data_IF_150471804815
#
_entry.id   IF_150471804815
#
_cell.length_a   1.000
_cell.length_b   1.000
_cell.length_c   1.000
_cell.angle_alpha   90.00
_cell.angle_beta   90.00
_cell.angle_gamma   90.00
#
_symmetry.space_group_name_H-M   'P 1'
#
loop_
_entity.id
_entity.type
_entity.pdbx_description
1 polymer ?
#
# COMPACT_ATOMS: atom_id res chain seq x y z
N UNK A 1 19.85 -12.92 -12.92
CA UNK A 1 19.58 -14.24 -11.96
C UNK A 1 20.24 -13.68 -11.14
N UNK A 2 21.35 -12.50 -10.53
CA UNK A 2 21.70 -11.99 -9.15
C UNK A 2 20.93 -11.12 -8.92
N UNK A 3 20.19 -10.24 -9.02
CA UNK A 3 19.27 -9.21 -8.29
C UNK A 3 17.86 -10.42 -7.28
N UNK A 4 17.38 -11.15 -8.32
CA UNK A 4 16.19 -11.95 -7.38
C UNK A 4 17.37 -12.88 -6.27
N UNK A 5 18.02 -13.68 -6.62
CA UNK A 5 18.99 -14.17 -5.37
C UNK A 5 19.07 -13.76 -4.06
N UNK A 6 19.23 -12.55 -4.23
CA UNK A 6 19.24 -11.40 -2.51
C UNK A 6 18.37 -11.73 -1.78
N UNK A 7 16.66 -11.74 -2.04
CA UNK A 7 15.36 -11.20 -1.43
C UNK A 7 15.53 -12.60 -0.47
N UNK A 8 15.60 -13.78 -1.91
CA UNK A 8 15.17 -15.06 -1.56
C UNK A 8 16.34 -15.72 -0.69
N UNK A 9 17.68 -15.20 -1.24
CA UNK A 9 18.44 -15.92 -0.17
C UNK A 9 18.80 -15.64 1.36
N UNK A 10 18.83 -13.86 1.05
CA UNK A 10 18.16 -13.34 2.26
C UNK A 10 17.00 -13.97 3.26
N UNK A 11 16.22 -14.02 3.11
CA UNK A 11 15.03 -14.44 3.56
C UNK A 11 15.30 -16.08 3.86
N UNK A 12 15.55 -17.23 2.95
CA UNK A 12 15.84 -18.61 3.60
C UNK A 12 16.74 -18.43 4.25
N UNK A 13 17.94 -16.94 4.54
CA UNK A 13 19.01 -17.83 5.23
C UNK A 13 18.27 -17.31 6.67
N UNK A 14 17.76 -15.98 6.42
CA UNK A 14 17.34 -15.47 7.84
C UNK A 14 15.85 -16.51 8.20
N UNK A 15 15.15 -16.76 7.82
CA UNK A 15 14.50 -17.85 7.91
C UNK A 15 14.83 -19.35 8.75
N UNK A 16 16.02 -19.85 8.02
CA UNK A 16 16.67 -20.89 8.61
C UNK A 16 17.74 -20.87 9.77
N UNK A 17 18.05 -19.56 10.02
CA UNK A 17 18.52 -19.04 11.14
C UNK A 17 17.63 -18.80 12.68
N UNK A 18 16.18 -18.32 11.92
CA UNK A 18 14.97 -17.89 12.79
C UNK A 18 14.03 -19.04 13.26
N UNK A 19 14.12 -20.35 12.69
CA UNK A 19 13.85 -21.53 13.13
C UNK A 19 14.49 -22.36 13.75
N UNK A 20 15.80 -21.83 14.27
CA UNK A 20 17.00 -22.72 15.14
C UNK A 20 17.07 -21.55 16.01
N UNK A 21 17.03 -20.60 16.34
CA UNK A 21 17.70 -19.81 17.40
C UNK A 21 16.29 -19.76 18.43
N UNK A 22 16.85 -20.10 19.76
CA UNK A 22 15.68 -19.73 20.40
C UNK A 22 16.05 -18.13 21.76
N UNK A 23 15.11 -18.05 22.10
CA UNK A 23 15.26 -16.38 22.73
C UNK A 23 15.99 -16.69 24.19
N UNK A 24 17.27 -16.43 24.38
CA UNK A 24 18.22 -15.88 25.14
C UNK A 24 19.50 -16.46 25.42
N UNK A 25 19.50 -17.19 23.72
CA UNK A 25 20.69 -17.59 23.44
C UNK A 25 21.95 -17.07 23.12
N UNK A 26 23.29 -17.24 23.30
CA UNK A 26 24.25 -16.40 23.53
C UNK A 26 24.75 -17.10 22.05
N UNK A 27 25.16 -15.51 21.08
CA UNK A 27 25.84 -15.94 19.58
C UNK A 27 26.91 -15.13 19.30
N UNK A 28 27.92 -15.84 19.44
CA UNK A 28 28.94 -15.07 19.23
C UNK A 28 29.29 -14.81 17.40
N UNK A 29 29.82 -13.53 17.66
CA UNK A 29 30.23 -13.33 16.32
C UNK A 29 31.92 -12.83 15.69
N UNK A 30 32.81 -13.54 15.44
CA UNK A 30 33.70 -13.24 15.11
C UNK A 30 34.19 -13.61 13.76
N UNK A 31 34.82 -12.06 13.13
CA UNK A 31 35.09 -11.91 11.68
C UNK A 31 34.27 -12.67 10.58
N UNK A 32 33.04 -12.50 11.15
CA UNK A 32 31.75 -12.76 10.06
C UNK A 32 31.41 -14.53 10.08
N UNK A 33 32.00 -15.23 11.08
CA UNK A 33 31.84 -16.39 11.46
C UNK A 33 30.72 -16.01 12.92
N UNK A 34 29.45 -16.99 12.47
CA UNK A 34 28.62 -16.69 13.71
C UNK A 34 28.65 -18.36 14.69
N UNK A 35 29.41 -18.30 15.86
CA UNK A 35 28.89 -19.31 16.50
C UNK A 35 27.85 -19.42 17.29
N UNK A 36 27.37 -20.60 17.61
CA UNK A 36 26.43 -21.26 18.62
C UNK A 36 26.96 -22.24 19.43
N UNK A 37 26.99 -21.81 20.70
CA UNK A 37 27.83 -22.96 21.93
C UNK A 37 28.92 -23.61 21.27
N UNK A 38 29.95 -22.55 20.66
CA UNK A 38 31.23 -23.30 19.99
C UNK A 38 31.32 -23.86 18.73
N UNK A 39 29.98 -24.03 17.84
CA UNK A 39 29.59 -24.34 16.64
C UNK A 39 29.24 -23.73 15.95
N UNK A 40 29.98 -23.56 14.73
CA UNK A 40 30.08 -22.88 13.12
C UNK A 40 28.10 -22.50 12.90
N UNK A 41 27.58 -21.64 13.40
CA UNK A 41 26.21 -21.94 12.39
C UNK A 41 25.99 -20.98 11.13
N UNK A 42 27.40 -20.11 10.83
CA UNK A 42 26.96 -19.47 9.71
C UNK A 42 28.23 -18.67 9.23
N UNK A 43 28.62 -18.12 7.91
CA UNK A 43 29.51 -17.16 7.86
C UNK A 43 28.59 -15.93 7.05
N UNK A 44 28.88 -14.76 7.43
CA UNK A 44 28.91 -13.73 6.92
C UNK A 44 30.65 -13.16 6.32
N UNK A 45 30.02 -11.95 5.97
CA UNK A 45 30.93 -10.54 5.32
C UNK A 45 30.82 -9.71 6.33
N UNK A 46 32.08 -9.55 6.42
CA UNK A 46 32.46 -7.96 7.37
C UNK A 46 32.28 -7.29 6.30
N UNK A 47 31.15 -6.34 6.43
CA UNK A 47 30.91 -5.00 6.11
C UNK A 47 32.33 -3.75 6.13
N UNK A 48 33.16 -3.63 5.83
CA UNK A 48 33.95 -2.54 6.15
C UNK A 48 33.73 -1.29 5.21
N UNK A 49 34.20 -0.06 5.67
CA UNK A 49 33.95 1.04 4.98
C UNK A 49 34.20 0.77 3.25
N UNK A 50 35.40 0.35 3.17
CA UNK A 50 35.49 0.00 2.00
C UNK A 50 35.35 -1.26 0.91
N UNK A 51 34.86 -2.08 1.86
CA UNK A 51 33.78 -3.48 0.97
C UNK A 51 32.68 -2.79 0.78
N UNK A 52 31.60 -2.08 1.39
CA UNK A 52 30.76 -0.81 1.19
C UNK A 52 31.15 -0.05 0.06
N UNK A 53 32.45 1.02 -0.36
CA UNK A 53 32.50 1.92 -1.01
C UNK A 53 32.92 0.46 -2.43
N UNK A 54 33.33 -0.41 -2.31
CA UNK A 54 33.40 -1.01 -3.49
C UNK A 54 32.30 -1.73 -4.11
N UNK A 55 31.53 -2.43 -3.35
CA UNK A 55 30.38 -3.03 -3.94
C UNK A 55 28.91 -1.95 -4.20
N UNK A 56 29.15 -1.09 -3.14
CA UNK A 56 28.53 0.14 -4.09
C UNK A 56 28.73 0.76 -5.65
N UNK A 57 29.81 0.62 -6.09
CA UNK A 57 30.72 1.38 -7.40
C UNK A 57 30.19 0.18 -7.92
N UNK A 58 30.49 -1.39 -8.00
CA UNK A 58 30.06 -2.40 -9.21
C UNK A 58 28.44 -2.28 -8.52
N UNK A 59 27.59 -1.62 -7.61
CA UNK A 59 26.28 -1.61 -7.91
C UNK A 59 25.95 -0.87 -9.20
N UNK A 60 26.41 0.32 -8.77
CA UNK A 60 26.20 1.68 -9.46
C UNK A 60 27.03 1.25 -11.50
N UNK A 61 28.29 0.87 -11.30
CA UNK A 61 28.24 -0.05 -12.73
C UNK A 61 27.32 -0.95 -13.20
N UNK A 62 26.80 -1.61 -12.91
CA UNK A 62 25.68 -2.65 -12.84
C UNK A 62 24.67 -1.97 -13.18
N UNK A 63 24.01 -1.01 -12.37
CA UNK A 63 22.79 -0.38 -12.22
C UNK A 63 22.33 0.50 -14.01
N UNK A 64 23.99 1.28 -14.24
CA UNK A 64 23.82 1.84 -15.61
C UNK A 64 23.62 0.84 -16.79
N UNK A 65 24.10 -0.26 -16.89
CA UNK A 65 23.39 -1.53 -18.01
C UNK A 65 22.24 -2.17 -17.67
N UNK A 66 21.91 -2.07 -16.60
CA UNK A 66 20.35 -3.00 -16.01
C UNK A 66 19.65 -1.38 -16.59
N UNK A 67 19.87 0.03 -16.38
CA UNK A 67 18.86 0.65 -16.31
C UNK A 67 18.62 0.88 -18.23
N UNK A 68 19.80 1.41 -18.80
CA UNK A 68 19.66 0.85 -20.34
C UNK A 68 18.90 -0.65 -21.08
N UNK A 69 19.05 -1.38 -20.37
CA UNK A 69 18.23 -2.27 -20.77
C UNK A 69 16.94 -2.09 -20.28
N UNK A 70 16.64 -1.95 -19.33
CA UNK A 70 14.74 -1.69 -18.59
C UNK A 70 14.80 -0.51 -19.87
N UNK A 71 15.28 0.41 -20.03
CA UNK A 71 14.94 1.41 -20.76
C UNK A 71 14.43 0.83 -22.19
N UNK A 72 15.25 0.39 -22.99
CA UNK A 72 15.20 -0.23 -24.51
C UNK A 72 13.84 -1.28 -24.08
N UNK A 73 13.84 -2.09 -23.10
CA UNK A 73 12.54 -2.92 -23.07
C UNK A 73 11.52 -2.68 -23.02
N UNK A 74 11.76 -1.10 -22.17
CA UNK A 74 10.31 -0.36 -22.08
C UNK A 74 9.48 0.24 -23.42
N UNK A 75 10.55 0.96 -24.40
CA UNK A 75 10.03 1.38 -25.17
C UNK A 75 9.68 0.45 -26.35
N UNK A 76 10.50 -0.51 -27.10
CA UNK A 76 10.41 -1.59 -27.29
C UNK A 76 8.72 -2.50 -27.20
N UNK A 77 8.65 -2.84 -26.00
CA UNK A 77 7.20 -3.27 -25.67
C UNK A 77 5.97 -2.33 -25.53
N UNK A 78 6.38 -0.68 -25.49
CA UNK A 78 5.19 0.12 -25.50
C UNK A 78 5.06 0.09 -26.90
N UNK A 79 6.15 -0.21 -28.32
CA UNK A 79 5.91 0.05 -29.23
C UNK A 79 4.79 -0.75 -29.73
N UNK A 80 4.92 -2.47 -29.15
CA UNK A 80 4.34 -3.37 -29.31
C UNK A 80 2.55 -3.50 -28.67
N UNK A 81 3.06 -2.91 -27.68
CA UNK A 81 1.74 -2.60 -26.83
C UNK A 81 0.74 -1.87 -27.10
N UNK A 82 1.40 -0.26 -27.81
CA UNK A 82 0.21 0.50 -28.36
C UNK A 82 -1.09 0.28 -28.30
N UNK A 83 -1.34 -0.40 -28.76
CA UNK A 83 -2.86 -0.92 -29.33
C UNK A 83 -3.90 -0.77 -28.07
N UNK A 84 -3.31 -1.34 -27.07
CA UNK A 84 -3.81 -1.61 -25.61
C UNK A 84 -3.78 -0.15 -25.08
N UNK A 85 -3.80 1.09 -25.59
CA UNK A 85 -4.08 2.24 -24.87
C UNK A 85 -5.03 3.06 -25.79
N UNK A 86 -4.73 2.44 -27.24
CA UNK A 86 -5.63 2.94 -28.57
C UNK A 86 -6.89 2.04 -28.67
N UNK A 87 -7.42 1.44 -27.71
CA UNK A 87 -8.63 1.40 -27.35
C UNK A 87 -8.79 -0.38 -28.53
N UNK A 88 -8.03 -1.01 -28.89
CA UNK A 88 -7.78 -1.95 -29.60
C UNK A 88 -8.08 -3.12 -28.79
N UNK A 89 -7.95 -3.05 -27.12
CA UNK A 89 -8.14 -4.02 -26.67
C UNK A 89 -9.55 -3.90 -25.88
N UNK A 90 -10.14 -5.43 -26.29
CA UNK A 90 -12.19 -4.72 -25.63
C UNK A 90 -11.95 -5.19 -24.35
N UNK A 91 -12.10 -4.48 -23.38
CA UNK A 91 -12.52 -4.74 -22.33
C UNK A 91 -13.96 -5.24 -21.74
N UNK A 92 -14.00 -6.08 -20.94
CA UNK A 92 -14.54 -6.86 -20.81
C UNK A 92 -16.50 -6.02 -19.68
N UNK A 93 -17.34 -5.98 -19.90
CA UNK A 93 -18.70 -5.87 -18.98
C UNK A 93 -18.45 -5.78 -18.32
N UNK A 94 -18.40 -4.50 -17.21
CA UNK A 94 -18.36 -4.44 -15.48
C UNK A 94 -19.86 -4.28 -15.09
N UNK A 95 -19.87 -4.90 -14.32
CA UNK A 95 -21.70 -4.42 -13.35
C UNK A 95 -21.57 -3.26 -12.38
N UNK A 96 -20.51 -2.74 -12.04
CA UNK A 96 -19.76 -1.86 -11.41
C UNK A 96 -19.88 -0.44 -12.34
N UNK A 97 -20.87 0.58 -11.66
CA UNK A 97 -20.87 1.62 -12.68
C UNK A 97 -19.78 2.61 -11.68
N UNK A 98 -18.72 2.99 -13.18
CA UNK A 98 -17.86 3.95 -13.09
C UNK A 98 -18.05 5.41 -13.27
N UNK A 99 -19.37 5.43 -14.07
CA UNK A 99 -19.30 6.99 -14.64
C UNK A 99 -19.49 7.98 -13.69
N UNK A 100 -18.65 9.27 -13.82
CA UNK A 100 -18.75 10.15 -12.68
C UNK A 100 -18.51 9.88 -11.48
N UNK A 101 -17.43 9.00 -11.37
CA UNK A 101 -17.78 8.92 -10.19
C UNK A 101 -15.88 8.75 -9.59
N UNK A 102 -15.82 9.14 -9.09
CA UNK A 102 -14.01 8.84 -7.76
C UNK A 102 -13.91 7.31 -7.99
N UNK A 103 -12.66 6.92 -8.56
CA UNK A 103 -12.40 5.67 -7.74
C UNK A 103 -10.96 5.51 -7.30
N UNK A 104 -10.42 4.33 -6.33
CA UNK A 104 -9.60 4.48 -5.65
C UNK A 104 -9.16 2.70 -5.92
N UNK A 105 -8.10 2.81 -6.61
CA UNK A 105 -7.04 1.76 -6.88
C UNK A 105 -6.02 1.38 -5.68
N UNK A 106 -6.02 0.61 -5.01
CA UNK A 106 -4.97 -0.15 -3.95
C UNK A 106 -4.60 -1.05 -4.10
N UNK A 107 -3.50 -1.04 -4.37
CA UNK A 107 -1.94 -1.91 -4.31
C UNK A 107 -1.06 -2.22 -2.88
N UNK A 108 -1.14 -3.30 -2.83
CA UNK A 108 0.19 -3.45 -1.43
C UNK A 108 1.49 -3.22 -2.01
N UNK A 109 1.47 -1.92 -1.93
CA UNK A 109 2.99 -1.56 -2.33
C UNK A 109 3.81 -0.74 -0.71
N UNK A 110 4.35 0.12 -0.65
CA UNK A 110 5.54 0.82 0.55
C UNK A 110 4.72 1.27 0.86
N UNK A 111 4.27 1.22 2.26
CA UNK A 111 3.36 2.85 3.34
C UNK A 111 2.20 2.50 3.21
N UNK A 112 1.58 1.36 2.48
CA UNK A 112 0.03 1.70 1.96
C UNK A 112 -1.13 1.98 3.17
N UNK A 113 -0.85 1.07 4.45
CA UNK A 113 -1.18 1.42 5.84
C UNK A 113 -1.21 2.98 5.91
N UNK A 114 -0.29 3.24 5.98
CA UNK A 114 -0.29 4.83 6.54
C UNK A 114 -0.99 5.84 5.05
N UNK A 115 -0.96 5.57 4.25
CA UNK A 115 -1.39 6.26 3.27
C UNK A 115 -2.71 6.24 2.70
N UNK A 116 -3.43 4.96 3.15
CA UNK A 116 -5.30 4.56 3.48
C UNK A 116 -5.57 5.79 4.79
N UNK A 117 -4.78 5.36 5.55
CA UNK A 117 -4.97 6.21 7.02
C UNK A 117 -4.93 7.36 6.63
N UNK A 118 -4.33 7.78 5.99
CA UNK A 118 -4.36 9.26 5.90
C UNK A 118 -5.17 10.38 4.44
N UNK A 119 -5.57 9.27 4.07
CA UNK A 119 -6.64 9.50 3.07
C UNK A 119 -8.17 8.66 3.51
N UNK A 120 -8.58 8.84 4.76
CA UNK A 120 -9.51 8.32 5.40
C UNK A 120 -10.54 8.98 5.35
N UNK A 121 -10.57 10.37 5.70
CA UNK A 121 -11.57 11.28 5.04
C UNK A 121 -12.49 11.34 3.88
N UNK A 122 -10.99 11.42 2.88
CA UNK A 122 -11.36 11.50 1.69
C UNK A 122 -12.65 10.17 1.02
N UNK A 123 -11.89 8.81 1.91
CA UNK A 123 -12.74 7.37 1.60
C UNK A 123 -14.41 8.23 2.30
N UNK A 124 -13.91 8.56 3.24
CA UNK A 124 -15.72 8.56 4.04
C UNK A 124 -16.50 9.65 3.49
N UNK A 125 -16.01 10.21 2.60
CA UNK A 125 -16.69 11.38 2.04
C UNK A 125 -17.39 11.88 0.74
N UNK A 126 -16.13 11.42 0.03
CA UNK A 126 -16.37 11.01 -1.49
C UNK A 126 -16.98 9.52 -2.01
N UNK A 127 -16.59 8.76 -1.00
CA UNK A 127 -16.94 7.54 -1.28
C UNK A 127 -16.83 6.88 -2.40
N UNK A 128 -15.63 6.80 -2.82
CA UNK A 128 -14.69 6.59 -4.32
C UNK A 128 -15.53 5.11 -4.30
N UNK A 129 -15.41 4.58 -5.33
CA UNK A 129 -15.56 2.83 -5.85
C UNK A 129 -14.65 2.26 -5.38
N UNK A 130 -14.26 1.30 -4.46
CA UNK A 130 -12.91 0.62 -4.12
C UNK A 130 -12.44 -0.50 -4.67
N UNK A 131 -11.35 -0.15 -5.45
CA UNK A 131 -10.68 -1.43 -6.42
C UNK A 131 -9.02 -1.82 -5.68
N UNK A 132 -9.49 -2.91 -5.06
CA UNK A 132 -8.30 -3.72 -4.65
C UNK A 132 -7.75 -4.82 -5.37
N UNK A 133 -6.26 -4.40 -5.87
CA UNK A 133 -5.43 -5.40 -6.83
C UNK A 133 -4.73 -5.90 -6.01
N UNK A 134 -5.18 -7.18 -6.29
CA UNK A 134 -4.94 -8.26 -6.13
C UNK A 134 -4.54 -8.26 -4.06
N UNK A 135 -3.56 -8.34 -3.68
CA UNK A 135 -3.72 -8.43 -1.90
C UNK A 135 -4.14 -6.78 -1.34
N UNK A 136 -4.30 -5.42 -2.43
CA UNK A 136 -4.83 -4.45 -2.07
C UNK A 136 -6.22 -4.65 -1.46
N UNK A 137 -7.19 -5.86 -1.88
CA UNK A 137 -8.07 -5.97 -1.35
C UNK A 137 -8.08 -6.24 0.09
N UNK A 138 -7.25 -7.35 0.22
CA UNK A 138 -7.12 -7.59 2.04
C UNK A 138 -6.86 -6.22 2.75
N UNK A 139 -5.74 -4.84 2.01
CA UNK A 139 -5.63 -4.20 2.54
C UNK A 139 -6.57 -2.74 2.97
N UNK A 140 -7.63 -2.90 1.76
CA UNK A 140 -8.98 -2.27 2.23
C UNK A 140 -9.86 -2.88 3.28
N UNK A 141 -9.80 -4.46 3.39
CA UNK A 141 -10.28 -4.98 4.75
C UNK A 141 -9.90 -4.91 5.98
N UNK A 142 -8.79 -5.05 5.85
CA UNK A 142 -7.28 -4.76 7.04
C UNK A 142 -8.07 -3.13 7.61
N UNK A 143 -8.48 -2.70 6.91
CA UNK A 143 -8.66 -0.70 7.11
C UNK A 143 -10.35 -0.72 7.46
N UNK A 144 -11.25 -2.03 7.23
CA UNK A 144 -12.51 -2.06 7.32
C UNK A 144 -13.31 -1.14 6.69
N UNK A 145 -12.87 -1.78 5.13
CA UNK A 145 -13.65 -0.71 3.76
C UNK A 145 -13.87 -2.78 2.94
N UNK A 146 -14.98 -2.95 2.72
CA UNK A 146 -14.97 -3.92 1.49
C UNK A 146 -15.07 -3.50 -0.09
N UNK A 147 -13.80 -4.07 -0.93
CA UNK A 147 -13.48 -3.96 -1.80
C UNK A 147 -14.91 -3.84 -2.81
N UNK A 148 -15.23 -2.78 -3.67
CA UNK A 148 -16.29 -3.14 -4.87
C UNK A 148 -15.72 -4.06 -5.81
N UNK A 149 -14.35 -4.17 -6.15
CA UNK A 149 -14.14 -4.68 -7.28
C UNK A 149 -12.73 -5.08 -6.77
N UNK A 150 -12.70 -6.55 -7.24
CA UNK A 150 -11.41 -6.87 -6.94
C UNK A 150 -10.71 -7.05 -8.12
N UNK A 151 -9.62 -6.73 -9.04
CA UNK A 151 -8.82 -6.67 -10.13
C UNK A 151 -7.25 -7.75 -9.56
N UNK A 152 -7.13 -8.72 -10.54
CA UNK A 152 -6.06 -9.42 -10.37
C UNK A 152 -5.75 -11.17 -10.97
N UNK A 153 -4.41 -11.26 -10.93
CA UNK A 153 -4.14 -13.02 -10.86
C UNK A 153 -4.97 -13.89 -9.72
N UNK A 154 -5.77 -13.35 -9.19
CA UNK A 154 -5.84 -14.16 -7.77
C UNK A 154 -5.07 -14.92 -6.75
N UNK A 155 -3.39 -14.62 -7.04
CA UNK A 155 -3.06 -15.75 -6.19
C UNK A 155 -2.17 -15.35 -5.18
N UNK A 156 -2.41 -13.70 -4.83
CA UNK A 156 -2.18 -12.78 -3.41
C UNK A 156 -3.30 -12.41 -2.47
N UNK A 157 -4.62 -12.67 -2.92
CA UNK A 157 -5.70 -11.90 -2.24
C UNK A 157 -5.98 -13.21 -1.70
N UNK A 158 -7.07 -13.03 -0.57
CA UNK A 158 -7.23 -13.77 0.65
C UNK A 158 -9.11 -14.60 0.21
N UNK A 159 -9.51 -15.71 0.65
CA UNK A 159 -10.76 -15.81 0.04
C UNK A 159 -11.84 -15.62 0.69
N UNK A 160 -11.13 -14.53 2.05
CA UNK A 160 -11.97 -13.75 2.79
C UNK A 160 -12.55 -12.24 2.12
N UNK A 161 -11.47 -11.65 1.35
CA UNK A 161 -11.63 -10.67 0.40
C UNK A 161 -12.48 -10.70 -0.84
N UNK A 162 -11.97 -12.33 -1.07
CA UNK A 162 -12.93 -12.97 -2.72
C UNK A 162 -13.94 -12.81 -2.76
N UNK A 163 -14.76 -13.46 -1.08
CA UNK A 163 -16.33 -13.24 -0.86
C UNK A 163 -17.12 -11.93 -0.70
N UNK A 164 -16.08 -10.49 0.13
CA UNK A 164 -16.88 -9.52 0.34
C UNK A 164 -16.92 -8.88 -1.14
N UNK A 165 -16.04 -9.15 -1.94
CA UNK A 165 -16.15 -8.34 -2.91
C UNK A 165 -17.43 -8.13 -4.20
N UNK A 166 -18.52 -7.25 -4.29
CA UNK A 166 -19.19 -7.56 -5.39
C UNK A 166 -19.00 -7.86 -6.98
N UNK A 167 -17.60 -7.48 -7.21
CA UNK A 167 -17.38 -8.11 -8.72
C UNK A 167 -15.71 -8.38 -8.47
N UNK A 168 -16.16 -9.68 -9.39
CA UNK A 168 -13.82 -10.35 -9.11
C UNK A 168 -13.46 -9.97 -10.82
N UNK A 169 -12.51 -9.32 -11.15
CA UNK A 169 -11.93 -9.23 -12.56
C UNK A 169 -10.69 -10.05 -12.53
N UNK A 170 -10.44 -11.59 -13.28
CA UNK A 170 -9.34 -12.11 -13.37
C UNK A 170 -8.49 -11.81 -14.55
N UNK A 171 -7.31 -11.27 -14.10
CA UNK A 171 -6.59 -10.35 -15.02
C UNK A 171 -5.93 -12.14 -15.88
N UNK A 172 -6.15 -12.12 -16.90
CA UNK A 172 -5.88 -13.38 -17.81
C UNK A 172 -4.78 -12.56 -18.58
N UNK A 173 -4.24 -13.63 -19.04
CA UNK A 173 -3.12 -13.67 -20.35
C UNK A 173 -3.53 -13.61 -21.32
N UNK A 174 -2.73 -12.88 -22.15
CA UNK A 174 -3.15 -12.29 -24.17
C UNK A 174 -3.80 -13.47 -24.36
N UNK A 175 -3.54 -14.57 -24.44
CA UNK A 175 -3.93 -15.67 -25.15
C UNK A 175 -5.08 -16.23 -24.55
N UNK A 176 -5.92 -15.65 -23.38
CA UNK A 176 -6.97 -16.02 -22.76
C UNK A 176 -6.93 -17.35 -21.33
N UNK A 177 -5.68 -17.79 -20.96
CA UNK A 177 -5.28 -18.21 -20.06
C UNK A 177 -5.48 -17.58 -18.86
N UNK A 178 -6.69 -17.68 -17.94
CA UNK A 178 -6.77 -17.38 -16.57
C UNK A 178 -6.67 -18.44 -15.64
N UNK A 179 -5.18 -18.48 -15.26
CA UNK A 179 -5.03 -19.41 -14.03
C UNK A 179 -5.80 -18.98 -12.60
N UNK A 180 -6.26 -17.97 -12.24
CA UNK A 180 -7.05 -17.71 -11.09
C UNK A 180 -8.46 -17.68 -10.92
N UNK A 181 -8.57 -18.11 -12.34
CA UNK A 181 -10.46 -18.44 -12.36
C UNK A 181 -11.23 -19.29 -11.92
N UNK A 182 -10.48 -20.41 -11.61
CA UNK A 182 -9.95 -21.81 -11.02
C UNK A 182 -10.26 -21.74 -9.51
N UNK A 183 -9.59 -20.78 -8.94
CA UNK A 183 -10.10 -20.16 -7.60
C UNK A 183 -10.74 -19.87 -6.86
N UNK A 184 -11.69 -18.74 -8.17
CA UNK A 184 -12.81 -18.37 -7.85
C UNK A 184 -13.99 -19.09 -8.00
N UNK A 185 -14.17 -19.60 -9.17
CA UNK A 185 -15.01 -20.90 -9.36
C UNK A 185 -15.17 -21.92 -7.86
N UNK A 186 -13.78 -22.11 -7.51
CA UNK A 186 -13.77 -23.52 -6.43
C UNK A 186 -14.65 -23.11 -5.12
N UNK A 187 -14.47 -21.16 -5.20
CA UNK A 187 -15.29 -20.94 -4.12
C UNK A 187 -16.88 -20.49 -4.09
N UNK A 188 -17.26 -20.59 -5.55
CA UNK A 188 -18.50 -20.90 -5.82
C UNK A 188 -19.05 -19.28 -6.22
N UNK A 189 -17.91 -18.44 -6.65
CA UNK A 189 -17.84 -17.16 -6.93
C UNK A 189 -18.06 -16.76 -8.51
N UNK A 190 -18.50 -15.98 -8.95
CA UNK A 190 -18.67 -15.66 -10.24
C UNK A 190 -17.30 -14.41 -10.87
N UNK A 191 -16.79 -14.70 -11.96
CA UNK A 191 -15.67 -13.47 -12.18
C UNK A 191 -15.97 -13.08 -13.85
N UNK A 192 -15.36 -12.05 -14.17
CA UNK A 192 -15.14 -11.42 -14.93
C UNK A 192 -13.34 -12.00 -15.70
N UNK A 193 -13.33 -12.48 -17.24
CA UNK A 193 -12.51 -12.68 -17.39
C UNK A 193 -11.57 -11.72 -18.52
N UNK A 194 -10.37 -10.93 -17.79
CA UNK A 194 -10.09 -9.70 -18.74
C UNK A 194 -8.50 -10.34 -19.21
N UNK A 195 -8.32 -10.88 -20.70
CA UNK A 195 -7.09 -10.78 -21.30
C UNK A 195 -6.64 -9.20 -21.76
N UNK A 196 -5.86 -9.14 -21.08
CA UNK A 196 -4.63 -8.17 -21.53
C UNK A 196 -3.15 -8.16 -21.10
N UNK A 197 -2.57 -7.19 -21.77
CA UNK A 197 -0.87 -7.00 -21.69
C UNK A 197 -0.66 -6.26 -20.21
N UNK A 198 0.37 -6.59 -19.76
CA UNK A 198 0.25 -5.83 -18.52
C UNK A 198 0.21 -5.98 -17.47
N UNK A 199 0.07 -5.43 -16.01
CA UNK A 199 -0.04 -5.38 -14.60
C UNK A 199 -1.42 -5.02 -14.06
N UNK A 200 -1.68 -5.75 -13.09
CA UNK A 200 -3.32 -5.71 -12.89
C UNK A 200 -3.43 -4.42 -12.59
N UNK A 201 -2.67 -3.86 -11.75
CA UNK A 201 -3.22 -2.25 -11.71
C UNK A 201 -3.17 -1.61 -12.52
N UNK A 202 -2.81 -1.84 -13.63
CA UNK A 202 -2.67 -1.02 -14.79
C UNK A 202 -4.42 -1.09 -15.76
N UNK A 203 -4.50 -2.47 -15.39
CA UNK A 203 -6.07 -2.60 -15.99
C UNK A 203 -6.94 -2.23 -15.37
N UNK A 204 -6.94 -2.25 -14.15
CA UNK A 204 -7.93 -1.49 -13.14
C UNK A 204 -8.17 -0.03 -13.23
N UNK A 205 -6.96 0.79 -13.11
CA UNK A 205 -6.98 1.97 -14.20
C UNK A 205 -7.53 2.32 -15.19
N UNK A 206 -7.13 1.43 -16.10
CA UNK A 206 -7.51 1.66 -17.34
C UNK A 206 -9.27 1.58 -17.55
N UNK A 207 -9.46 0.32 -16.72
CA UNK A 207 -10.77 0.16 -16.80
C UNK A 207 -11.51 1.29 -16.67
N UNK A 208 -10.95 1.77 -15.06
CA UNK A 208 -11.97 3.19 -14.16
C UNK A 208 -11.78 4.07 -15.45
N UNK A 209 -11.06 4.47 -15.76
CA UNK A 209 -11.03 5.25 -17.29
C UNK A 209 -12.35 5.19 -18.19
N UNK A 210 -11.99 4.24 -19.12
CA UNK A 210 -12.47 3.84 -20.03
C UNK A 210 -14.04 3.52 -19.72
N UNK A 211 -14.66 3.21 -18.31
CA UNK A 211 -15.75 3.45 -17.95
C UNK A 211 -16.39 5.00 -17.77
N UNK A 212 -15.60 5.83 -17.95
CA UNK A 212 -15.71 7.02 -17.71
C UNK A 212 -15.81 7.65 -15.93
N UNK A 213 -14.64 7.06 -15.43
CA UNK A 213 -14.90 7.48 -14.03
C UNK A 213 -14.36 8.91 -13.77
N UNK A 214 -14.70 9.68 -13.00
CA UNK A 214 -14.36 11.22 -12.77
C UNK A 214 -13.14 11.24 -12.01
N UNK A 215 -12.70 10.83 -11.94
CA UNK A 215 -10.88 10.40 -11.14
C UNK A 215 -10.63 9.42 -10.67
N UNK A 216 -9.43 8.76 -10.90
CA UNK A 216 -8.60 7.65 -10.64
C UNK A 216 -7.74 8.15 -8.93
N UNK A 217 -7.62 7.50 -8.05
CA UNK A 217 -6.76 7.38 -7.17
C UNK A 217 -6.22 6.39 -7.01
N UNK A 218 -4.57 6.30 -7.16
CA UNK A 218 -3.93 5.33 -6.92
C UNK A 218 -2.71 5.44 -5.40
N UNK A 219 -3.37 4.41 -5.24
CA UNK A 219 -2.29 4.06 -3.90
C UNK A 219 -1.46 2.80 -4.03
N UNK A 220 -0.43 2.96 -3.20
CA UNK A 220 0.51 1.94 -2.78
C UNK A 220 1.03 0.82 -4.41
N UNK A 221 0.92 1.77 -5.37
CA UNK A 221 0.91 1.69 -6.69
C UNK A 221 2.59 1.59 -7.07
N UNK A 222 3.23 0.52 -8.19
CA UNK A 222 4.40 0.36 -8.40
C UNK A 222 4.56 1.11 -9.86
N UNK A 223 5.48 2.72 -9.41
CA UNK A 223 5.35 3.61 -10.39
C UNK A 223 6.76 3.96 -10.38
N UNK A 224 8.03 3.39 -9.80
CA UNK A 224 9.26 3.56 -9.87
C UNK A 224 10.46 2.59 -10.31
N UNK A 225 11.14 2.91 -10.95
CA UNK A 225 11.77 1.69 -11.42
C UNK A 225 12.89 0.79 -10.62
N UNK A 226 12.86 1.30 -9.10
CA UNK A 226 13.32 0.41 -8.23
C UNK A 226 12.40 -1.00 -7.95
N UNK A 227 10.93 -0.27 -7.83
CA UNK A 227 9.72 -1.05 -7.60
C UNK A 227 9.40 -2.31 -8.64
N UNK A 228 9.91 -2.46 -10.10
CA UNK A 228 9.85 -2.78 -11.30
C UNK A 228 11.20 -4.05 -11.18
N UNK A 229 12.43 -3.18 -11.20
CA UNK A 229 13.18 -3.72 -10.63
C UNK A 229 13.84 -5.25 -9.73
N UNK A 230 13.49 -4.59 -8.32
CA UNK A 230 12.74 -5.86 -7.65
C UNK A 230 11.90 -6.86 -7.72
N UNK A 231 11.12 -6.78 -8.57
CA UNK A 231 9.97 -7.18 -9.19
C UNK A 231 10.65 -8.46 -10.15
N UNK A 232 12.06 -8.58 -10.67
CA UNK A 232 12.31 -8.69 -12.27
C UNK A 232 11.96 -8.63 -13.32
N UNK A 233 10.98 -7.02 -13.27
CA UNK A 233 10.29 -7.16 -14.50
C UNK A 233 11.42 -6.38 -15.42
N UNK A 234 11.39 -7.04 -16.83
CA UNK A 234 12.53 -6.34 -17.62
C UNK A 234 11.95 -4.75 -18.42
N UNK A 235 10.89 -4.37 -17.93
CA UNK A 235 10.21 -2.96 -18.26
C UNK A 235 9.07 -2.52 -17.89
N UNK A 236 8.45 -1.37 -17.72
CA UNK A 236 7.64 -0.80 -17.14
C UNK A 236 6.70 -0.56 -18.64
N UNK A 237 6.32 -0.53 -19.47
CA UNK A 237 5.62 -0.55 -20.85
C UNK A 237 4.64 0.10 -20.57
N UNK A 238 3.58 -0.96 -20.26
CA UNK A 238 2.10 -0.92 -20.04
C UNK A 238 1.60 0.28 -18.82
N UNK A 239 2.14 0.17 -17.86
CA UNK A 239 2.47 1.58 -16.67
C UNK A 239 2.84 2.86 -17.34
N UNK A 240 3.80 2.74 -18.19
CA UNK A 240 4.21 3.89 -19.13
C UNK A 240 3.12 4.78 -19.62
N UNK A 241 2.54 3.29 -20.54
CA UNK A 241 1.50 4.06 -21.56
C UNK A 241 0.18 4.30 -21.16
N UNK A 242 -0.38 3.34 -19.67
CA UNK A 242 -1.59 3.49 -19.42
C UNK A 242 -1.28 4.85 -18.21
N UNK A 243 -0.29 5.19 -18.19
CA UNK A 243 0.12 6.50 -17.09
C UNK A 243 -0.06 7.70 -18.16
N UNK A 244 0.03 7.72 -19.36
CA UNK A 244 0.41 8.93 -20.44
C UNK A 244 -1.63 8.83 -20.87
N UNK A 245 -1.80 7.75 -20.44
CA UNK A 245 -3.62 8.01 -20.91
C UNK A 245 -4.03 8.58 -20.38
N UNK A 246 -4.62 8.40 -18.93
CA UNK A 246 -5.50 8.45 -18.08
C UNK A 246 -4.63 9.39 -16.96
N UNK A 247 -3.38 10.30 -17.39
CA UNK A 247 -2.96 11.13 -16.48
C UNK A 247 -3.86 12.55 -15.90
N UNK A 248 -4.63 13.14 -16.97
CA UNK A 248 -4.96 14.11 -16.46
C UNK A 248 -6.35 13.57 -15.39
N UNK A 249 -6.67 12.68 -15.24
CA UNK A 249 -7.85 11.83 -14.14
C UNK A 249 -7.09 11.28 -13.12
N UNK A 250 -5.87 10.76 -13.20
CA UNK A 250 -4.72 10.25 -12.49
C UNK A 250 -4.40 11.06 -11.01
N UNK A 251 -4.78 10.68 -9.60
CA UNK A 251 -4.12 11.18 -8.39
C UNK A 251 -2.87 10.14 -7.94
N UNK A 252 -1.53 9.94 -7.82
CA UNK A 252 -0.99 8.95 -7.21
C UNK A 252 -0.99 9.36 -5.72
N UNK A 253 -1.55 8.76 -4.83
CA UNK A 253 -1.76 9.14 -3.57
C UNK A 253 -0.63 8.12 -2.75
N UNK A 254 0.76 7.59 -3.29
CA UNK A 254 1.76 6.77 -2.95
C UNK A 254 2.67 7.71 -1.94
N UNK A 255 2.93 7.97 -0.92
CA UNK A 255 3.15 8.75 -0.04
C UNK A 255 2.43 9.76 0.53
N UNK A 256 1.78 9.91 0.60
CA UNK A 256 0.76 11.23 1.13
C UNK A 256 1.03 11.31 2.62
N UNK A 257 0.95 9.97 2.90
CA UNK A 257 1.47 10.04 4.54
C UNK A 257 2.16 11.12 5.07
N UNK A 258 3.17 11.06 3.87
CA UNK A 258 4.75 11.96 4.36
C UNK A 258 3.90 13.97 4.02
N UNK A 259 2.71 13.91 3.46
CA UNK A 259 2.48 15.15 3.31
C UNK A 259 1.96 15.98 4.58
N UNK A 260 0.81 14.75 5.09
CA UNK A 260 -0.08 15.56 6.07
C UNK A 260 0.22 14.50 7.16
N UNK A 261 1.59 14.88 7.52
CA UNK A 261 1.44 14.61 9.45
C UNK A 261 0.47 15.47 10.50
N UNK A 262 -0.37 14.70 10.54
CA UNK A 262 -1.65 15.93 11.43
C UNK A 262 -1.49 15.71 12.57
N UNK A 263 -0.47 17.04 12.95
CA UNK A 263 -0.39 17.13 14.80
C UNK A 263 -1.53 18.06 15.04
N UNK A 264 -2.53 17.28 15.89
CA UNK A 264 -3.53 17.94 16.52
C UNK A 264 -2.15 18.83 17.76
N UNK A 265 -2.37 20.06 17.43
CA UNK A 265 -1.77 21.30 17.93
C UNK A 265 -2.20 21.23 19.29
N UNK A 266 -1.26 21.05 20.72
CA UNK A 266 -2.30 20.66 22.07
C UNK A 266 -2.90 22.16 21.93
N UNK A 267 -2.37 23.41 21.84
CA UNK A 267 -3.11 24.60 21.65
C UNK A 267 -4.44 24.55 21.66
N UNK A 268 -5.11 23.71 20.58
CA UNK A 268 -6.40 23.45 20.10
C UNK A 268 -6.51 23.40 21.17
N UNK A 269 -6.78 21.63 21.58
CA UNK A 269 -7.27 21.40 22.68
C UNK A 269 -7.25 22.24 23.97
N UNK A 270 -6.29 22.59 24.34
CA UNK A 270 -6.20 23.56 25.46
C UNK A 270 -7.42 25.05 24.74
N UNK A 271 -7.25 25.30 23.96
CA UNK A 271 -8.53 26.54 23.68
C UNK A 271 -9.70 26.14 24.19
N UNK A 272 -10.06 24.34 23.31
CA UNK A 272 -11.44 24.15 23.24
C UNK A 272 -11.86 23.43 25.19
N UNK A 273 -10.85 22.84 25.77
CA UNK A 273 -10.89 23.21 27.10
C UNK A 273 -11.51 24.30 27.74
N UNK A 274 -10.84 25.34 27.71
CA UNK A 274 -10.71 26.88 28.00
C UNK A 274 -12.34 27.33 27.44
N UNK A 275 -12.55 27.01 26.83
CA UNK A 275 -13.84 27.46 26.08
C UNK A 275 -15.21 27.03 26.73
N UNK A 276 -14.54 25.78 26.73
CA UNK A 276 -15.70 24.73 27.64
C UNK A 276 -15.85 24.71 29.29
N UNK A 277 -14.93 25.35 30.25
CA UNK A 277 -15.07 25.87 31.54
C UNK A 277 -15.29 26.47 31.46
N UNK A 278 -15.21 28.09 30.38
CA UNK A 278 -15.40 29.16 30.86
C UNK A 278 -17.04 29.87 31.20
N UNK A 279 -17.91 28.96 30.59
CA UNK A 279 -19.13 29.28 30.55
C UNK A 279 -19.98 28.43 32.10
N UNK A 280 -19.18 27.56 32.33
CA UNK A 280 -19.09 26.78 33.88
C UNK A 280 -18.84 27.73 34.71
N UNK A 281 -17.76 28.29 34.70
CA UNK A 281 -17.41 29.50 35.49
C UNK A 281 -18.26 30.46 35.96
N UNK A 282 -18.60 30.73 34.79
CA UNK A 282 -19.55 32.12 34.80
C UNK A 282 -20.60 31.58 35.69
N UNK A 283 -20.80 30.38 35.21
CA UNK A 283 -22.85 29.94 35.66
C UNK A 283 -22.26 29.68 37.22
N UNK A 284 -21.07 29.22 37.53
CA UNK A 284 -20.97 29.20 39.05
C UNK A 284 -20.80 30.37 39.86
N UNK A 285 -20.23 31.14 38.89
CA UNK A 285 -19.96 32.71 39.78
C UNK A 285 -20.90 33.28 40.33
N UNK A 286 -21.86 33.36 39.06
CA UNK A 286 -23.10 33.94 38.77
C UNK A 286 -24.59 33.00 40.33
N UNK A 287 -24.34 32.50 40.27
CA UNK A 287 -25.53 31.40 40.82
C UNK A 287 -25.37 31.61 42.70
N UNK A 288 -26.51 32.40 42.80
CA UNK A 288 -26.48 32.48 44.47
C UNK A 288 -26.39 30.94 45.40
N UNK A 289 -26.35 29.97 44.67
CA UNK A 289 -26.49 28.29 46.04
C UNK A 289 -25.45 28.11 45.78
N UNK A 290 -24.31 28.38 44.43
CA UNK A 290 -22.73 27.67 44.51
C UNK A 290 -21.56 28.66 45.10
N UNK A 291 -22.47 30.05 45.30
CA UNK A 291 -21.41 31.11 46.01
C UNK A 291 -22.02 30.82 47.64
N UNK A 292 -23.05 30.33 48.11
CA UNK A 292 -23.72 29.93 49.57
C UNK A 292 -22.50 28.78 50.01
N UNK A 293 -22.38 27.93 49.00
CA UNK A 293 -21.68 26.45 49.10
C UNK A 293 -20.38 26.99 49.12
N UNK A 294 -19.61 27.62 48.69
CA UNK A 294 -17.99 28.20 48.66
C UNK A 294 -18.28 29.01 50.27
N UNK A 295 -19.22 29.27 50.64
CA UNK A 295 -19.27 30.08 51.96
C UNK A 295 -18.99 29.41 52.87
N UNK A 296 -19.60 27.98 52.81
CA UNK A 296 -20.36 27.18 53.68
C UNK A 296 -18.38 26.24 54.31
N UNK A 297 -18.15 25.95 52.30
CA UNK A 297 -16.89 25.18 52.71
C UNK A 297 -15.76 25.79 53.45
N UNK A 298 -15.87 27.15 52.49
CA UNK A 298 -14.42 28.26 53.27
C UNK A 298 -14.35 28.21 54.81
N UNK A 299 -15.56 28.58 55.48
CA UNK A 299 -16.32 28.47 57.18
C UNK A 299 -15.64 26.91 57.91
N UNK A 300 -15.80 25.98 56.93
CA UNK A 300 -15.51 24.40 57.32
C UNK A 300 -14.19 24.01 57.60
N UNK A 301 -13.50 25.20 56.15
CA UNK A 301 -11.99 24.94 56.61
C UNK A 301 -11.24 25.81 57.55
N UNK A 302 -11.87 26.75 57.98
CA UNK A 302 -11.89 28.03 59.31
C UNK A 302 -11.64 27.03 60.38
N UNK A 303 -12.56 25.88 60.86
CA UNK A 303 -13.26 25.49 62.49
C UNK A 303 -12.31 24.34 61.99
N UNK A 304 -11.35 23.58 60.89
CA UNK A 304 -10.81 22.59 61.08
C UNK A 304 -9.48 23.46 60.94
N UNK A 305 -9.23 24.50 61.30
CA UNK A 305 -7.55 24.91 61.43
C UNK A 305 -7.32 25.02 62.92
#
# INVERSE_FOLDING_TARGET
ELILSRKQVQNEAIDWIKQDLKEGQIIEVNNGLIYRDGQLIGQGEVMDKSVVEQKTKIAYENMSVELDRFIDNTIEYAKREKGFILGETEIPKMATDYKDRHVLVVVRGQDYKEDLATIRSYIEEMKPILVGVDGGADALIECGYDPDVIVGDMDSVTDEALKKAKEIVVHAYVDGRAPGLKRVQDLGLDAVVFPAPGTSEDIAMLTAYEYGAELIVALGSHSNMIDFLEKGRKGMASTFLVRLKIGAKLIDAKGVNLLYKSKLKMKYIWALVVTAIFPVLIIAYLSPTVQQLIKLLHLKMKLNM
#
